data_IF_532500498137
#
_entry.id   IF_532500498137
#
_cell.length_a   1.000
_cell.length_b   1.000
_cell.length_c   1.000
_cell.angle_alpha   90.00
_cell.angle_beta   90.00
_cell.angle_gamma   90.00
#
_symmetry.space_group_name_H-M   'P 1'
#
loop_
_entity.id
_entity.type
_entity.pdbx_description
1 polymer ?
#
# COMPACT_ATOMS: atom_id res chain seq x y z
N UNK A 1 15.46 -55.19 -37.32
CA UNK A 1 13.98 -54.96 -37.87
C UNK A 1 12.72 -54.72 -36.88
N UNK A 2 12.49 -53.93 -36.96
CA UNK A 2 11.20 -53.58 -35.94
C UNK A 2 11.59 -51.99 -35.26
N UNK A 3 11.50 -50.80 -35.82
CA UNK A 3 11.14 -49.91 -35.62
C UNK A 3 9.37 -49.43 -34.64
N UNK A 4 9.69 -49.47 -33.21
CA UNK A 4 8.68 -49.00 -32.48
C UNK A 4 8.59 -47.43 -32.34
N UNK A 5 7.78 -46.88 -33.38
CA UNK A 5 7.94 -45.15 -33.40
C UNK A 5 6.87 -45.10 -31.95
N UNK A 6 7.23 -44.79 -30.58
CA UNK A 6 6.78 -43.93 -29.52
C UNK A 6 5.93 -42.74 -30.22
N UNK A 7 4.59 -42.89 -30.02
CA UNK A 7 3.79 -41.75 -30.21
C UNK A 7 3.71 -40.80 -28.95
N UNK A 8 4.12 -39.61 -28.33
CA UNK A 8 4.11 -38.55 -28.03
C UNK A 8 3.04 -38.06 -27.75
N UNK A 9 1.72 -38.75 -27.25
CA UNK A 9 0.36 -38.16 -26.99
C UNK A 9 0.35 -36.57 -26.42
N UNK A 10 0.26 -36.18 -27.39
CA UNK A 10 0.17 -34.17 -27.06
C UNK A 10 -0.73 -34.03 -25.88
N UNK A 11 -0.42 -33.69 -24.49
CA UNK A 11 -1.25 -33.14 -23.73
C UNK A 11 -2.03 -31.90 -23.59
N UNK A 12 -3.52 -32.39 -24.08
CA UNK A 12 -4.20 -30.93 -24.46
C UNK A 12 -3.55 -29.94 -23.11
N UNK A 13 -3.40 -28.93 -23.38
CA UNK A 13 -3.10 -27.93 -22.79
C UNK A 13 -3.92 -27.09 -23.31
N UNK A 14 -5.03 -26.66 -22.68
CA UNK A 14 -6.55 -25.70 -22.97
C UNK A 14 -5.97 -24.74 -23.30
N UNK A 15 -6.18 -24.27 -24.67
CA UNK A 15 -5.77 -22.98 -24.67
C UNK A 15 -6.97 -21.77 -24.14
N UNK A 16 -6.37 -21.38 -23.34
CA UNK A 16 -7.32 -19.98 -22.94
C UNK A 16 -7.54 -19.16 -24.34
N UNK A 17 -8.62 -18.94 -24.37
CA UNK A 17 -9.19 -18.26 -25.56
C UNK A 17 -8.55 -16.79 -25.36
N UNK A 18 -8.03 -16.39 -26.24
CA UNK A 18 -7.52 -14.89 -26.55
C UNK A 18 -8.52 -14.14 -26.12
N UNK A 19 -8.47 -13.34 -24.37
CA UNK A 19 -9.53 -12.17 -24.51
C UNK A 19 -9.65 -11.43 -25.64
N UNK A 20 -10.42 -11.74 -26.75
CA UNK A 20 -11.19 -10.81 -28.02
C UNK A 20 -11.25 -9.20 -27.30
N UNK A 21 -10.63 -8.79 -27.30
CA UNK A 21 -11.09 -7.37 -27.08
C UNK A 21 -11.42 -6.48 -28.55
N UNK A 22 -11.56 -7.09 -29.61
CA UNK A 22 -12.41 -7.01 -31.20
C UNK A 22 -13.56 -7.55 -30.75
N UNK A 23 -13.86 -8.35 -30.31
CA UNK A 23 -15.64 -8.62 -29.80
C UNK A 23 -16.43 -7.83 -29.04
N UNK A 24 -16.03 -6.99 -28.19
CA UNK A 24 -16.40 -6.64 -27.05
C UNK A 24 -17.10 -5.11 -27.42
N UNK A 25 -18.51 -4.58 -27.49
CA UNK A 25 -18.98 -3.28 -27.91
C UNK A 25 -18.08 -2.07 -26.83
N UNK A 26 -17.97 -1.10 -28.12
CA UNK A 26 -17.37 -0.13 -27.82
C UNK A 26 -17.55 0.42 -26.04
N UNK A 27 -18.68 0.66 -25.70
CA UNK A 27 -19.01 0.63 -24.10
C UNK A 27 -17.93 0.09 -23.21
N UNK A 28 -17.71 -1.35 -23.28
CA UNK A 28 -17.36 -1.81 -22.17
C UNK A 28 -15.53 -1.33 -22.59
N UNK A 29 -15.00 -1.61 -23.80
CA UNK A 29 -14.21 -1.35 -24.19
C UNK A 29 -13.49 0.36 -23.39
N UNK A 30 -14.60 1.09 -23.67
CA UNK A 30 -13.76 2.73 -22.88
C UNK A 30 -14.14 2.38 -21.33
N UNK A 31 -15.10 2.26 -20.61
CA UNK A 31 -15.21 1.83 -19.63
C UNK A 31 -14.34 0.96 -18.69
N UNK A 32 -14.02 -0.37 -19.25
CA UNK A 32 -12.83 -1.28 -18.95
C UNK A 32 -11.57 -0.58 -18.47
N UNK A 33 -11.16 0.14 -20.15
CA UNK A 33 -10.22 1.04 -20.04
C UNK A 33 -10.08 2.13 -19.13
N UNK A 34 -11.05 3.24 -18.76
CA UNK A 34 -10.86 4.21 -17.84
C UNK A 34 -10.85 3.38 -15.96
N UNK A 35 -11.75 1.94 -16.10
CA UNK A 35 -11.37 1.58 -14.55
C UNK A 35 -10.44 1.24 -14.43
N UNK A 36 -9.91 0.33 -15.51
CA UNK A 36 -8.27 0.29 -15.47
C UNK A 36 -7.33 1.15 -15.08
N UNK A 37 -7.43 2.02 -15.77
CA UNK A 37 -6.75 3.59 -15.45
C UNK A 37 -6.49 3.86 -13.83
N UNK A 38 -7.65 4.03 -14.00
CA UNK A 38 -8.20 4.65 -12.01
C UNK A 38 -7.80 3.35 -10.87
N UNK A 39 -7.76 2.24 -11.29
CA UNK A 39 -7.41 0.93 -10.50
C UNK A 39 -5.67 0.73 -10.50
N UNK A 40 -5.14 0.98 -11.78
CA UNK A 40 -3.46 1.02 -11.64
C UNK A 40 -2.75 2.14 -11.54
N UNK A 41 -3.58 3.36 -11.39
CA UNK A 41 -3.36 4.91 -10.47
C UNK A 41 -3.40 4.86 -9.05
N UNK A 42 -4.67 3.70 -8.74
CA UNK A 42 -4.83 3.87 -6.99
C UNK A 42 -3.99 3.05 -6.55
N UNK A 43 -3.93 1.54 -7.00
CA UNK A 43 -2.60 0.76 -7.24
C UNK A 43 -1.42 1.65 -7.01
N UNK A 44 -0.60 2.48 -7.65
CA UNK A 44 0.44 2.96 -7.50
C UNK A 44 0.03 3.51 -5.93
N UNK A 45 -0.63 4.61 -6.26
CA UNK A 45 -0.63 5.38 -4.96
C UNK A 45 -0.65 4.81 -3.84
N UNK A 46 -1.60 3.90 -3.55
CA UNK A 46 -1.46 2.76 -2.23
C UNK A 46 0.09 2.42 -1.94
N UNK A 47 0.82 1.62 -3.11
CA UNK A 47 2.13 1.30 -3.25
C UNK A 47 2.87 2.87 -2.75
N UNK A 48 2.51 3.49 -3.07
CA UNK A 48 3.61 5.12 -2.43
C UNK A 48 3.56 5.55 -1.52
N UNK A 49 2.03 5.18 -1.01
CA UNK A 49 1.69 6.01 0.61
C UNK A 49 2.25 4.59 1.30
N UNK A 50 2.12 3.22 1.23
CA UNK A 50 2.28 2.16 2.14
C UNK A 50 4.09 2.65 2.19
N UNK A 51 4.77 2.82 1.47
CA UNK A 51 5.96 2.63 1.05
C UNK A 51 6.86 3.72 2.14
N UNK A 52 5.93 5.17 1.90
CA UNK A 52 6.64 6.05 2.47
C UNK A 52 6.43 6.01 3.50
N UNK A 53 4.80 5.78 4.61
CA UNK A 53 4.58 5.31 5.64
C UNK A 53 5.27 5.20 6.43
N UNK A 54 5.52 3.36 5.77
CA UNK A 54 6.32 2.46 6.93
C UNK A 54 7.60 3.04 7.09
N UNK A 55 8.42 3.51 6.12
CA UNK A 55 9.89 4.29 6.25
C UNK A 55 9.77 5.40 6.72
N UNK A 56 8.57 6.24 7.09
CA UNK A 56 8.96 7.84 8.30
C UNK A 56 8.59 6.74 9.63
N UNK A 57 8.02 5.97 9.97
CA UNK A 57 7.46 5.03 11.06
C UNK A 57 8.25 4.46 11.42
N UNK A 58 9.25 3.55 10.45
CA UNK A 58 10.66 3.22 10.98
C UNK A 58 11.96 4.22 11.89
N UNK A 59 12.07 5.09 11.15
CA UNK A 59 12.65 6.62 11.07
C UNK A 59 12.32 7.06 12.78
N UNK A 60 11.31 7.12 12.61
CA UNK A 60 10.47 7.86 14.18
C UNK A 60 10.72 6.53 15.30
N UNK A 61 10.44 5.44 15.14
CA UNK A 61 10.60 4.53 15.86
C UNK A 61 12.28 4.44 16.80
N UNK A 62 13.70 4.26 15.51
CA UNK A 62 14.73 4.60 15.76
C UNK A 62 15.25 5.74 16.59
N UNK A 63 14.73 7.13 16.37
CA UNK A 63 14.95 8.34 16.47
C UNK A 63 14.27 8.25 18.24
N UNK A 64 12.58 7.52 18.65
CA UNK A 64 12.49 7.33 19.44
C UNK A 64 13.47 6.87 20.81
N UNK A 65 13.70 5.58 20.44
CA UNK A 65 14.89 4.61 21.00
C UNK A 65 16.26 5.18 21.10
N UNK A 66 16.65 6.00 19.91
CA UNK A 66 17.82 6.35 20.19
C UNK A 66 17.91 7.93 21.87
N UNK A 67 16.56 8.41 21.64
CA UNK A 67 16.74 9.38 22.40
C UNK A 67 16.64 8.93 23.56
N UNK A 68 15.63 7.88 23.71
CA UNK A 68 15.72 7.20 25.25
C UNK A 68 16.81 6.62 26.04
N UNK A 69 17.83 5.96 24.92
CA UNK A 69 18.83 5.30 25.12
C UNK A 69 20.08 6.13 25.78
N UNK A 70 19.91 7.39 24.51
CA UNK A 70 20.99 8.78 25.17
C UNK A 70 20.62 9.38 25.79
N UNK A 71 19.29 9.37 26.86
CA UNK A 71 18.94 10.14 27.93
C UNK A 71 19.07 9.41 29.39
N UNK A 72 18.80 7.69 29.05
CA UNK A 72 19.75 6.98 29.77
C UNK A 72 20.71 7.22 29.92
N UNK A 73 21.41 6.92 28.83
CA UNK A 73 23.15 6.76 28.76
C UNK A 73 23.83 8.08 29.22
N UNK A 74 23.47 9.08 29.52
CA UNK A 74 23.56 10.57 30.52
C UNK A 74 23.02 10.63 31.67
N UNK A 75 22.02 9.90 32.33
CA UNK A 75 21.16 9.55 33.57
C UNK A 75 22.37 9.17 34.25
N UNK A 76 22.67 7.48 33.78
CA UNK A 76 23.74 6.65 34.15
C UNK A 76 25.20 7.38 34.41
N UNK A 77 25.73 8.07 33.40
CA UNK A 77 27.35 8.37 33.36
C UNK A 77 27.35 8.65 34.95
N UNK A 78 26.75 9.41 36.07
CA UNK A 78 27.44 9.65 37.38
C UNK A 78 27.14 8.55 38.25
N UNK A 79 26.10 7.84 37.83
CA UNK A 79 26.06 6.87 38.87
C UNK A 79 26.98 5.47 38.58
N UNK A 80 27.04 5.44 37.35
CA UNK A 80 27.95 3.89 37.02
C UNK A 80 29.49 4.33 37.12
N UNK A 81 30.15 6.06 37.25
CA UNK A 81 31.32 6.14 37.75
C UNK A 81 31.22 6.33 39.44
N UNK A 82 30.57 6.23 40.50
CA UNK A 82 30.53 5.88 41.41
C UNK A 82 30.21 5.03 41.80
N UNK A 83 30.17 3.83 41.13
CA UNK A 83 29.42 2.22 41.41
C UNK A 83 28.04 2.58 42.22
N UNK A 84 27.04 3.10 41.76
CA UNK A 84 26.05 3.17 42.89
C UNK A 84 24.67 2.20 41.89
N UNK A 85 25.14 1.03 42.38
CA UNK A 85 23.96 0.19 41.71
C UNK A 85 22.97 0.19 41.88
N UNK A 86 22.39 0.66 43.45
CA UNK A 86 20.82 1.27 43.63
C UNK A 86 20.41 1.92 42.72
N UNK A 87 20.63 3.36 42.38
CA UNK A 87 20.21 4.19 41.70
C UNK A 87 20.27 3.78 40.36
N UNK A 88 21.32 3.19 39.57
CA UNK A 88 21.03 2.45 38.55
C UNK A 88 20.05 1.42 38.56
N UNK A 89 19.50 0.10 39.09
CA UNK A 89 18.54 -0.27 39.43
C UNK A 89 17.38 0.33 39.67
N UNK A 90 17.08 1.33 39.94
CA UNK A 90 16.03 2.29 40.21
C UNK A 90 15.87 3.39 39.12
N UNK A 91 16.89 3.27 38.34
CA UNK A 91 16.79 4.39 36.69
C UNK A 91 16.06 3.34 35.61
N UNK A 92 17.08 2.13 35.60
CA UNK A 92 16.49 1.30 34.61
C UNK A 92 15.21 0.53 34.56
N UNK A 93 14.83 0.66 35.83
CA UNK A 93 13.43 0.19 36.09
C UNK A 93 12.66 1.31 35.42
N UNK A 94 12.61 3.16 36.18
CA UNK A 94 12.15 3.94 35.74
C UNK A 94 12.25 3.56 34.00
N UNK A 95 13.20 3.71 33.29
CA UNK A 95 13.08 3.50 31.85
C UNK A 95 12.19 2.37 31.27
N UNK A 96 12.76 1.05 31.97
CA UNK A 96 11.99 -0.19 31.48
C UNK A 96 10.26 0.14 31.68
N UNK A 97 9.82 0.91 32.44
CA UNK A 97 8.14 1.18 32.93
C UNK A 97 7.52 2.40 31.81
N UNK A 98 8.75 2.77 30.70
CA UNK A 98 8.03 4.06 29.75
C UNK A 98 7.41 2.50 28.68
N UNK A 99 6.20 3.53 27.94
CA UNK A 99 5.46 2.52 27.08
C UNK A 99 6.47 2.27 25.93
N UNK A 100 5.78 1.33 25.53
CA UNK A 100 6.69 0.00 24.31
C UNK A 100 8.17 -0.37 24.55
N UNK A 101 8.86 -0.08 26.25
CA UNK A 101 9.99 -0.44 26.11
C UNK A 101 9.70 -2.02 27.04
N UNK A 102 10.54 -2.78 25.85
CA UNK A 102 10.98 -4.52 26.59
C UNK A 102 11.71 -4.47 28.10
N UNK A 103 12.67 -3.58 27.62
CA UNK A 103 13.86 -3.56 28.68
C UNK A 103 14.70 -2.24 28.46
N UNK A 104 15.32 -2.33 29.95
CA UNK A 104 16.48 -0.94 29.59
C UNK A 104 17.66 -1.76 30.96
N UNK A 105 19.00 -1.37 30.20
CA UNK A 105 20.01 -2.09 30.78
C UNK A 105 21.06 -1.36 30.48
N UNK A 106 22.09 -1.54 31.58
CA UNK A 106 23.09 -0.91 31.85
C UNK A 106 24.48 -2.15 31.94
N UNK A 107 25.02 -1.65 30.58
CA UNK A 107 26.72 -2.56 30.91
C UNK A 107 28.22 -2.11 31.11
N UNK A 108 28.44 -2.45 31.72
CA UNK A 108 30.56 -1.87 32.14
C UNK A 108 30.99 -1.71 30.74
N UNK A 109 32.39 -1.44 31.10
CA UNK A 109 32.94 -1.63 30.08
C UNK A 109 33.57 -2.76 29.31
N UNK A 110 33.35 -3.75 30.32
CA UNK A 110 34.07 -5.07 30.02
C UNK A 110 32.22 -5.89 29.53
N UNK A 111 31.71 -5.24 29.44
CA UNK A 111 30.00 -5.92 28.98
C UNK A 111 29.68 -6.55 30.15
N UNK A 112 29.95 -6.44 30.82
CA UNK A 112 29.30 -7.30 32.00
C UNK A 112 27.82 -6.13 32.32
N UNK A 113 26.29 -6.92 32.90
CA UNK A 113 25.33 -5.71 33.02
C UNK A 113 25.70 -5.78 34.71
N UNK A 114 25.55 -4.20 34.90
CA UNK A 114 25.46 -3.82 36.25
C UNK A 114 24.41 -3.76 36.86
N UNK A 115 23.07 -3.27 35.57
CA UNK A 115 21.74 -2.74 36.06
C UNK A 115 20.63 -2.89 35.06
N UNK A 116 19.41 -3.64 35.85
CA UNK A 116 18.69 -4.31 34.60
C UNK A 116 17.27 -3.93 34.98
N UNK A 117 16.22 -3.13 33.93
CA UNK A 117 15.03 -3.06 34.43
C UNK A 117 13.93 -4.82 34.24
N UNK A 118 14.69 -6.16 33.30
CA UNK A 118 14.00 -7.04 33.81
C UNK A 118 14.87 -7.98 34.59
N UNK A 119 14.43 -8.53 35.50
CA UNK A 119 14.89 -9.99 36.41
C UNK A 119 13.58 -10.64 36.54
N UNK A 120 14.16 -11.87 36.16
CA UNK A 120 15.65 -12.15 35.77
C UNK A 120 16.02 -11.73 34.51
N UNK A 121 17.64 -11.54 34.65
CA UNK A 121 18.37 -10.67 33.32
C UNK A 121 17.82 -12.30 32.21
N UNK A 122 17.14 -11.60 30.69
CA UNK A 122 17.07 -12.74 29.91
C UNK A 122 18.48 -13.44 29.37
N UNK A 123 18.62 -14.79 29.14
CA UNK A 123 19.99 -15.20 28.59
C UNK A 123 20.15 -15.06 26.99
N UNK A 124 18.80 -14.96 26.19
CA UNK A 124 19.29 -14.45 24.97
C UNK A 124 19.38 -13.29 24.81
N UNK A 125 20.10 -12.33 25.85
CA UNK A 125 20.59 -10.91 25.78
C UNK A 125 21.70 -10.98 26.17
N UNK A 126 22.40 -12.88 27.01
CA UNK A 126 23.27 -12.48 27.64
C UNK A 126 24.61 -12.50 26.45
N UNK A 127 24.26 -13.62 25.20
CA UNK A 127 24.76 -14.14 24.53
C UNK A 127 24.96 -13.17 23.23
N UNK A 128 24.13 -12.15 23.13
CA UNK A 128 24.68 -11.13 22.38
C UNK A 128 25.90 -9.86 22.55
N UNK A 129 25.91 -9.81 24.11
CA UNK A 129 26.45 -8.97 25.06
C UNK A 129 27.85 -8.70 24.78
N UNK A 130 28.89 -9.67 24.05
CA UNK A 130 30.00 -9.64 24.21
C UNK A 130 30.97 -9.05 23.19
N UNK A 131 30.12 -8.27 21.87
CA UNK A 131 31.14 -8.03 20.43
C UNK A 131 31.09 -6.27 20.67
N UNK A 132 29.97 -5.86 21.27
CA UNK A 132 29.87 -4.20 20.65
C UNK A 132 30.57 -3.69 22.51
N UNK A 133 30.45 -3.72 23.24
CA UNK A 133 30.52 -3.13 24.46
C UNK A 133 30.98 -1.90 24.63
N UNK A 134 32.37 -1.86 23.45
CA UNK A 134 33.18 -0.66 23.39
C UNK A 134 32.95 0.31 22.33
N UNK A 135 31.89 0.09 21.51
CA UNK A 135 31.19 1.23 20.23
C UNK A 135 31.10 2.59 20.54
N UNK A 136 31.61 3.32 19.95
CA UNK A 136 31.73 4.80 20.60
C UNK A 136 30.35 5.46 19.36
N UNK A 137 29.25 4.73 18.57
CA UNK A 137 28.68 4.96 18.22
C UNK A 137 27.14 4.52 18.85
N UNK A 138 26.28 5.33 18.57
CA UNK A 138 24.47 5.07 18.36
C UNK A 138 24.37 4.04 17.64
N UNK A 139 24.11 2.84 17.90
CA UNK A 139 23.60 1.44 17.25
C UNK A 139 22.32 0.91 17.34
N UNK A 140 21.43 0.62 16.50
CA UNK A 140 20.17 -0.26 16.62
C UNK A 140 20.59 -1.48 16.01
N UNK A 141 20.06 -2.58 16.94
CA UNK A 141 19.54 -3.94 16.34
C UNK A 141 18.24 -4.58 16.37
N UNK A 142 18.14 -5.79 15.36
CA UNK A 142 16.88 -6.28 15.92
C UNK A 142 17.46 -7.67 16.79
N UNK A 143 16.69 -8.13 17.70
CA UNK A 143 17.05 -9.27 18.97
C UNK A 143 15.33 -9.89 19.13
N UNK A 144 15.45 -11.28 19.10
CA UNK A 144 14.30 -11.69 19.37
C UNK A 144 14.67 -12.24 21.31
N UNK A 145 13.11 -12.05 21.27
CA UNK A 145 13.33 -11.77 23.08
C UNK A 145 12.19 -12.43 23.13
N UNK A 146 12.19 -13.55 23.90
CA UNK A 146 10.72 -14.76 24.06
C UNK A 146 9.82 -15.05 22.55
N UNK A 147 10.58 -15.26 21.42
CA UNK A 147 10.10 -15.12 20.70
C UNK A 147 8.95 -14.12 19.89
N UNK A 148 9.09 -12.43 20.47
CA UNK A 148 8.86 -11.56 19.78
C UNK A 148 9.80 -10.47 19.40
N UNK A 149 10.20 -9.68 18.18
CA UNK A 149 11.16 -9.13 18.02
C UNK A 149 11.19 -7.81 18.91
N UNK A 150 12.40 -7.30 18.85
CA UNK A 150 12.58 -6.71 19.64
C UNK A 150 13.88 -5.25 19.15
N UNK A 151 13.12 -3.62 18.71
CA UNK A 151 14.48 -3.23 18.60
C UNK A 151 15.01 -2.62 19.55
N UNK A 152 16.75 -2.95 20.05
CA UNK A 152 17.24 -3.12 20.81
C UNK A 152 18.21 -1.99 20.18
N UNK A 153 18.62 -0.75 21.08
CA UNK A 153 19.44 0.54 20.68
C UNK A 153 20.45 1.08 21.36
N UNK A 154 21.30 0.82 21.13
CA UNK A 154 22.93 1.19 22.00
C UNK A 154 23.02 2.49 22.18
N UNK A 155 23.57 2.97 23.30
CA UNK A 155 24.00 4.30 23.43
C UNK A 155 25.18 4.02 24.18
N UNK A 156 26.71 4.62 23.97
CA UNK A 156 27.68 4.92 24.60
C UNK A 156 27.28 5.83 25.96
N UNK A 157 27.93 5.26 26.83
CA UNK A 157 28.45 6.48 28.20
C UNK A 157 29.64 7.14 28.64
N UNK A 158 29.76 8.31 28.61
CA UNK A 158 31.12 8.91 27.99
C UNK A 158 31.76 8.05 27.03
N UNK A 159 30.99 8.17 25.76
CA UNK A 159 32.08 8.03 24.46
C UNK A 159 32.20 6.77 24.70
N UNK A 160 31.64 5.61 25.23
CA UNK A 160 32.08 3.98 25.53
C UNK A 160 32.94 3.86 26.64
N UNK A 161 34.09 4.80 27.41
CA UNK A 161 34.87 4.81 28.46
C UNK A 161 34.34 4.15 29.86
N UNK A 162 33.02 4.21 30.10
CA UNK A 162 31.94 3.61 31.17
C UNK A 162 31.50 2.53 30.84
N UNK A 163 31.64 2.19 29.87
CA UNK A 163 30.39 1.20 28.91
C UNK A 163 29.50 1.75 28.24
N UNK A 164 28.19 1.00 27.98
CA UNK A 164 27.20 1.43 27.13
C UNK A 164 25.04 0.96 27.94
N UNK A 165 24.61 1.89 27.50
CA UNK A 165 23.10 1.52 27.72
C UNK A 165 22.80 0.68 26.88
N UNK A 166 21.91 -0.21 27.09
CA UNK A 166 20.68 -0.86 25.74
C UNK A 166 19.34 -0.63 26.38
N UNK A 167 18.73 0.35 25.85
CA UNK A 167 17.20 -0.10 25.41
C UNK A 167 16.46 -0.81 24.25
N UNK A 168 15.10 -1.79 24.58
CA UNK A 168 14.79 -2.88 24.07
C UNK A 168 13.33 -1.99 23.44
N UNK A 169 12.86 -1.72 22.41
CA UNK A 169 11.29 -1.55 21.95
C UNK A 169 10.84 -2.91 21.36
N UNK A 170 9.56 -2.90 21.69
CA UNK A 170 8.50 -3.85 21.24
C UNK A 170 8.01 -3.67 19.74
N UNK A 171 9.15 -4.52 19.17
CA UNK A 171 8.46 -4.47 17.68
C UNK A 171 6.99 -4.31 16.98
N UNK A 172 5.90 -5.26 17.98
CA UNK A 172 4.52 -5.52 17.70
C UNK A 172 3.97 -4.11 18.28
N UNK A 173 4.56 -3.58 19.42
CA UNK A 173 4.08 -1.88 19.45
C UNK A 173 4.13 -1.26 18.21
N UNK A 174 5.18 -1.21 17.72
CA UNK A 174 5.65 -0.04 16.61
C UNK A 174 4.42 -0.94 15.06
N UNK A 175 4.45 -1.94 15.29
CA UNK A 175 3.43 -2.82 13.86
C UNK A 175 2.23 -2.38 14.15
N UNK A 176 1.47 -2.11 15.53
CA UNK A 176 0.18 -1.68 15.70
C UNK A 176 -0.31 -0.16 15.41
N UNK A 177 0.86 0.72 16.03
CA UNK A 177 0.53 2.04 15.71
C UNK A 177 0.98 1.85 13.75
N UNK A 178 1.62 1.10 13.42
CA UNK A 178 1.52 1.16 11.63
C UNK A 178 0.47 1.24 11.45
N UNK A 179 0.23 0.21 11.54
CA UNK A 179 -1.61 -0.87 11.27
C UNK A 179 -2.63 0.18 11.37
N UNK A 180 -2.83 0.65 12.68
CA UNK A 180 -4.02 2.19 13.15
C UNK A 180 -3.58 3.24 12.05
N UNK A 181 -2.81 3.24 12.13
CA UNK A 181 -2.67 4.62 11.06
C UNK A 181 -2.38 4.30 9.91
N UNK A 182 -2.38 3.66 9.23
CA UNK A 182 -2.64 3.20 7.56
C UNK A 182 -3.72 2.65 7.37
N UNK A 183 -4.59 1.99 8.34
CA UNK A 183 -5.94 1.46 8.18
C UNK A 183 -6.78 2.16 7.76
N UNK A 184 -6.84 4.01 8.32
CA UNK A 184 -7.91 4.84 7.49
C UNK A 184 -7.73 5.26 6.24
N UNK A 185 -6.20 5.64 6.17
CA UNK A 185 -5.33 5.65 4.28
C UNK A 185 -6.12 4.87 3.37
N UNK A 186 -5.70 3.80 3.74
CA UNK A 186 -5.97 2.29 2.70
C UNK A 186 -7.09 2.48 2.82
N UNK A 187 -8.29 2.37 3.71
CA UNK A 187 -10.04 2.17 3.60
C UNK A 187 -10.51 3.52 2.46
N UNK A 188 -9.48 4.82 3.15
CA UNK A 188 -10.16 5.79 1.98
C UNK A 188 -9.96 5.68 0.54
N UNK A 189 -8.23 5.08 0.29
CA UNK A 189 -8.40 5.13 -1.19
C UNK A 189 -9.06 4.38 -1.91
N UNK A 190 -9.26 2.85 -0.82
CA UNK A 190 -10.58 2.02 -1.87
C UNK A 190 -11.73 2.49 -1.73
N UNK A 191 -12.33 3.20 -0.74
CA UNK A 191 -13.42 4.41 -0.92
C UNK A 191 -13.10 5.02 -2.32
N UNK A 192 -12.52 5.66 -2.46
CA UNK A 192 -12.39 6.69 -3.81
C UNK A 192 -12.35 5.71 -5.18
N UNK A 193 -11.72 4.56 -4.62
CA UNK A 193 -11.35 3.79 -6.05
C UNK A 193 -12.67 3.43 -6.59
N UNK A 194 -13.50 2.78 -5.53
CA UNK A 194 -14.80 1.92 -5.53
C UNK A 194 -15.76 3.33 -6.18
N UNK A 195 -15.37 4.60 -6.06
CA UNK A 195 -16.28 5.62 -6.74
C UNK A 195 -15.99 6.05 -7.87
N UNK A 196 -14.71 6.61 -8.01
CA UNK A 196 -14.17 6.09 -9.09
C UNK A 196 -14.71 4.89 -10.58
N UNK A 197 -14.68 3.92 -10.10
CA UNK A 197 -15.00 3.00 -10.93
C UNK A 197 -16.04 3.29 -11.32
N UNK A 198 -17.62 3.49 -10.04
CA UNK A 198 -18.87 3.45 -10.38
C UNK A 198 -19.40 4.67 -11.87
N UNK A 199 -18.28 5.98 -10.96
CA UNK A 199 -18.26 7.00 -11.61
C UNK A 199 -18.57 7.41 -13.86
N UNK A 200 -16.97 6.34 -13.55
CA UNK A 200 -16.65 5.44 -14.92
C UNK A 200 -17.77 4.93 -15.41
N UNK A 201 -18.29 3.72 -14.80
CA UNK A 201 -19.40 3.16 -15.49
C UNK A 201 -20.81 3.81 -15.63
N UNK A 202 -21.01 4.66 -15.11
CA UNK A 202 -21.90 5.67 -14.82
C UNK A 202 -21.80 6.45 -16.64
N UNK A 203 -20.82 7.04 -16.10
CA UNK A 203 -20.17 8.34 -17.82
C UNK A 203 -20.50 6.78 -18.90
N UNK A 204 -19.58 5.92 -18.84
CA UNK A 204 -20.11 5.28 -19.66
C UNK A 204 -21.38 4.61 -20.71
N UNK A 205 -22.29 4.86 -19.53
CA UNK A 205 -23.63 3.88 -19.96
C UNK A 205 -24.22 5.35 -20.26
N UNK A 206 -24.37 6.62 -19.77
CA UNK A 206 -24.83 7.82 -19.97
C UNK A 206 -24.34 8.73 -21.29
N UNK A 207 -23.15 8.04 -21.58
CA UNK A 207 -22.92 9.25 -23.08
C UNK A 207 -22.38 8.36 -23.70
N UNK A 208 -21.55 7.18 -23.90
CA UNK A 208 -21.53 6.68 -24.99
C UNK A 208 -22.42 5.58 -25.56
N UNK A 209 -22.92 5.20 -24.72
CA UNK A 209 -24.61 4.23 -25.06
C UNK A 209 -25.13 5.21 -26.46
N UNK A 210 -25.55 6.21 -25.90
CA UNK A 210 -26.38 7.15 -27.05
C UNK A 210 -25.83 7.56 -28.29
N UNK A 211 -24.51 7.59 -28.20
CA UNK A 211 -23.43 8.25 -29.06
C UNK A 211 -23.10 6.94 -30.14
N UNK A 212 -23.30 5.26 -29.36
CA UNK A 212 -23.05 4.45 -30.59
C UNK A 212 -24.96 4.21 -31.17
N UNK A 213 -25.27 4.21 -30.53
CA UNK A 213 -27.18 4.39 -30.90
C UNK A 213 -27.31 5.29 -32.16
N UNK A 214 -26.25 6.56 -32.09
CA UNK A 214 -27.02 7.32 -32.96
C UNK A 214 -26.41 7.52 -34.23
N UNK A 215 -24.83 6.67 -34.09
CA UNK A 215 -24.26 6.09 -35.26
C UNK A 215 -24.65 5.07 -35.59
N UNK A 216 -25.47 4.26 -35.57
CA UNK A 216 -26.15 3.23 -35.62
C UNK A 216 -27.49 3.56 -36.58
N UNK A 217 -28.04 4.57 -36.07
CA UNK A 217 -28.85 5.39 -36.77
C UNK A 217 -28.42 5.91 -38.11
N UNK A 218 -27.79 6.71 -38.08
CA UNK A 218 -26.91 7.99 -39.08
C UNK A 218 -26.34 6.66 -40.14
N UNK A 219 -25.98 5.24 -39.96
CA UNK A 219 -25.56 3.98 -40.65
C UNK A 219 -26.72 4.08 -41.44
N UNK A 220 -28.20 3.62 -41.09
CA UNK A 220 -29.42 3.25 -41.69
C UNK A 220 -29.90 4.12 -42.46
N UNK A 221 -30.01 4.97 -42.13
CA UNK A 221 -29.85 6.47 -42.71
C UNK A 221 -29.75 6.18 -43.88
N UNK A 222 -27.97 5.84 -44.04
CA UNK A 222 -27.53 6.15 -45.30
C UNK A 222 -27.25 5.12 -46.13
N UNK A 223 -28.03 3.90 -45.62
CA UNK A 223 -28.74 3.11 -46.36
C UNK A 223 -30.12 3.17 -46.84
N UNK A 224 -30.77 3.92 -46.54
CA UNK A 224 -31.68 4.47 -47.34
C UNK A 224 -32.79 3.81 -46.02
N UNK A 225 -32.28 3.25 -45.22
CA UNK A 225 -33.54 2.97 -44.11
C UNK A 225 -34.16 4.19 -43.25
N UNK A 226 -35.60 4.75 -43.90
CA UNK A 226 -35.80 6.00 -42.87
C UNK A 226 -36.98 5.56 -42.52
N UNK A 227 -37.53 4.44 -42.09
CA UNK A 227 -38.60 4.16 -41.00
C UNK A 227 -38.32 3.91 -39.76
N UNK A 228 -37.43 4.27 -38.75
CA UNK A 228 -36.83 4.09 -37.87
C UNK A 228 -36.48 5.35 -37.03
N UNK A 229 -37.73 5.96 -36.44
CA UNK A 229 -36.85 7.44 -35.64
C UNK A 229 -35.85 7.17 -34.82
N UNK A 230 -35.12 8.80 -34.55
CA UNK A 230 -34.43 8.74 -33.99
C UNK A 230 -35.07 8.64 -32.01
N UNK A 231 -34.92 7.53 -31.24
CA UNK A 231 -35.25 7.34 -30.34
C UNK A 231 -34.88 8.17 -28.75
N UNK A 232 -33.58 8.48 -29.29
CA UNK A 232 -32.00 8.57 -28.25
C UNK A 232 -32.72 10.15 -28.04
N UNK A 233 -32.96 10.29 -26.94
CA UNK A 233 -33.58 11.56 -25.55
C UNK A 233 -32.24 11.70 -24.80
N UNK A 234 -31.79 13.03 -24.97
CA UNK A 234 -30.50 13.42 -24.10
C UNK A 234 -30.72 15.26 -23.58
N UNK A 235 -30.51 15.48 -22.52
CA UNK A 235 -30.56 16.96 -22.43
C UNK A 235 -29.36 17.94 -22.51
N UNK A 236 -28.30 17.12 -23.42
CA UNK A 236 -27.04 17.74 -23.49
C UNK A 236 -26.63 17.63 -25.43
N UNK A 237 -25.51 18.00 -25.60
CA UNK A 237 -24.65 18.10 -26.69
C UNK A 237 -25.17 16.73 -27.79
N UNK A 238 -25.32 15.54 -27.14
CA UNK A 238 -25.79 14.48 -27.88
C UNK A 238 -27.61 14.82 -27.97
N UNK A 239 -28.09 15.39 -27.06
CA UNK A 239 -29.53 15.11 -27.68
C UNK A 239 -30.15 16.13 -29.42
N UNK A 240 -28.88 17.48 -28.75
CA UNK A 240 -28.99 18.25 -29.98
C UNK A 240 -28.43 17.50 -31.39
N UNK A 241 -27.88 16.49 -30.66
CA UNK A 241 -27.22 15.76 -32.00
C UNK A 241 -28.41 14.68 -32.46
N UNK A 242 -29.13 13.96 -32.14
CA UNK A 242 -30.35 13.28 -32.45
C UNK A 242 -31.23 14.22 -32.80
N UNK A 243 -31.54 15.34 -32.12
CA UNK A 243 -32.68 16.16 -33.32
C UNK A 243 -32.56 16.41 -34.39
N UNK A 244 -30.86 16.91 -34.73
CA UNK A 244 -30.51 17.02 -36.14
C UNK A 244 -30.59 16.11 -36.82
N UNK A 245 -29.63 14.94 -36.49
CA UNK A 245 -30.23 13.68 -37.21
C UNK A 245 -31.89 13.14 -37.47
N UNK A 246 -32.24 13.51 -36.99
CA UNK A 246 -34.16 13.47 -37.09
C UNK A 246 -34.56 14.01 -37.85
N UNK A 247 -34.16 15.60 -38.13
CA UNK A 247 -34.68 16.51 -38.74
C UNK A 247 -34.08 16.42 -40.75
N UNK A 248 -33.04 15.77 -40.20
CA UNK A 248 -32.26 14.99 -42.00
C UNK A 248 -32.79 13.81 -42.26
N UNK A 249 -33.27 12.59 -41.56
CA UNK A 249 -34.40 11.91 -41.58
C UNK A 249 -35.58 11.96 -42.29
N UNK A 250 -35.88 12.66 -41.36
CA UNK A 250 -37.62 13.45 -41.41
C UNK A 250 -37.24 14.20 -43.00
N UNK A 251 -36.37 14.79 -43.49
CA UNK A 251 -36.43 15.66 -44.37
C UNK A 251 -36.37 14.84 -45.87
N UNK A 252 -35.10 13.70 -45.82
CA UNK A 252 -34.97 12.91 -46.48
C UNK A 252 -36.22 12.01 -47.17
N UNK A 253 -36.66 11.36 -46.03
CA UNK A 253 -38.21 10.74 -45.94
C UNK A 253 -39.17 11.42 -47.09
N UNK A 254 -39.44 12.60 -47.08
CA UNK A 254 -40.10 13.80 -47.34
C UNK A 254 -39.93 13.53 -48.89
N UNK A 255 -38.33 13.75 -48.91
CA UNK A 255 -37.42 13.89 -50.65
C UNK A 255 -37.88 12.30 -51.54
N UNK A 256 -37.85 11.28 -50.86
CA UNK A 256 -38.28 10.17 -51.42
C UNK A 256 -39.32 10.03 -51.77
N UNK A 257 -40.22 10.19 -50.76
CA UNK A 257 -42.03 9.96 -50.61
C UNK A 257 -42.30 11.02 -51.99
N UNK A 258 -41.73 12.36 -52.31
CA UNK A 258 -42.10 12.68 -53.63
C UNK A 258 -41.49 12.36 -54.81
N UNK A 259 -40.36 12.31 -54.89
CA UNK A 259 -39.49 11.08 -55.67
C UNK A 259 -40.54 9.98 -56.52
N UNK A 260 -41.09 9.37 -55.68
CA UNK A 260 -41.84 7.83 -55.86
C UNK A 260 -43.42 8.02 -56.06
N UNK A 261 -43.79 9.73 -56.18
CA UNK A 261 -45.26 9.45 -56.84
C UNK A 261 -45.29 9.99 -58.32
N UNK A 262 -44.10 10.45 -58.67
CA UNK A 262 -43.35 11.20 -60.20
C UNK A 262 -43.14 9.67 -60.93
#
# INVERSE_FOLDING_TARGET
MGEDSVSIENSKFGKIPPLSWQAMSLRWKIGTAFSGIILLLGCLVLAIVYYLTSTALRKQVDFRASAIATNLSDAAAGHVSRRNTLELDALTAKYGRLEGVAYAYVQDGKGEVIASSAQPFPAELKETNGSDAQARTVGSREVELRGRSVYETRAPILDGQLGAVRVGLWADTVQQDVRNTLFPIVALIVFCLIIGVVVSMVIASTTIKPIIELAAVADDISRGRLDTPVSVRSSDEVGELALSLERMRASLKAAMARLSKN
#
